data_IF_081247329376
#
_entry.id   IF_081247329376
#
_cell.length_a   1.000
_cell.length_b   1.000
_cell.length_c   1.000
_cell.angle_alpha   90.00
_cell.angle_beta   90.00
_cell.angle_gamma   90.00
#
_symmetry.space_group_name_H-M   'P 1'
#
loop_
_entity.id
_entity.type
_entity.pdbx_description
1 polymer ?
#
# COMPACT_ATOMS: atom_id res chain seq x y z
N UNK A 1 -52.09 1.52 -0.76
CA UNK A 1 -52.07 2.02 -2.58
C UNK A 1 -50.35 2.86 -2.12
N UNK A 2 -50.47 3.66 -1.62
CA UNK A 2 -49.11 4.42 -1.17
C UNK A 2 -47.65 4.47 -1.00
N UNK A 3 -47.62 3.10 -1.07
CA UNK A 3 -46.18 2.51 -0.80
C UNK A 3 -45.20 2.02 -2.45
N UNK A 4 -46.22 1.18 -2.57
CA UNK A 4 -45.31 0.92 -4.25
C UNK A 4 -45.58 2.12 -5.34
N UNK A 5 -46.35 3.19 -5.37
CA UNK A 5 -45.67 4.33 -6.37
C UNK A 5 -44.45 5.09 -5.93
N UNK A 6 -43.71 4.81 -4.81
CA UNK A 6 -42.69 5.56 -4.31
C UNK A 6 -41.57 4.85 -4.63
N UNK A 7 -41.56 3.42 -4.84
CA UNK A 7 -40.35 2.52 -5.04
C UNK A 7 -40.49 2.61 -7.15
N UNK A 8 -41.66 2.58 -7.45
CA UNK A 8 -41.47 2.81 -8.89
C UNK A 8 -40.74 4.61 -9.85
N UNK A 9 -40.65 4.97 -8.89
CA UNK A 9 -40.04 6.69 -9.28
C UNK A 9 -38.50 6.50 -9.41
N UNK A 10 -37.68 5.52 -8.14
CA UNK A 10 -36.64 5.26 -7.96
C UNK A 10 -36.18 4.53 -9.22
N UNK A 11 -37.00 3.72 -9.32
CA UNK A 11 -35.96 2.57 -10.63
C UNK A 11 -36.51 3.06 -12.01
N UNK A 12 -36.69 4.23 -12.00
CA UNK A 12 -36.69 5.59 -13.59
C UNK A 12 -35.82 5.90 -13.64
N UNK A 13 -35.31 6.38 -12.54
CA UNK A 13 -33.98 7.55 -12.80
C UNK A 13 -33.40 7.33 -13.84
N UNK A 14 -32.97 8.20 -14.89
CA UNK A 14 -32.35 7.91 -16.05
C UNK A 14 -30.84 8.03 -15.64
N UNK A 15 -29.94 7.20 -15.55
CA UNK A 15 -28.65 7.13 -14.59
C UNK A 15 -27.62 7.92 -15.66
N UNK A 16 -28.29 7.68 -16.78
CA UNK A 16 -27.19 8.51 -18.03
C UNK A 16 -27.59 9.67 -18.52
N UNK A 17 -27.78 10.38 -17.61
CA UNK A 17 -27.96 12.28 -17.74
C UNK A 17 -27.41 12.95 -16.91
N UNK A 18 -26.74 11.99 -15.66
CA UNK A 18 -26.08 12.72 -14.89
C UNK A 18 -24.83 12.43 -14.68
N UNK A 19 -24.08 11.46 -15.62
CA UNK A 19 -22.62 11.49 -16.28
C UNK A 19 -22.38 12.89 -17.08
N UNK A 20 -22.79 13.57 -17.76
CA UNK A 20 -22.33 14.86 -18.30
C UNK A 20 -21.42 15.62 -17.19
N UNK A 21 -19.95 15.27 -17.71
CA UNK A 21 -18.70 16.36 -17.13
C UNK A 21 -19.46 17.77 -17.25
N UNK A 22 -19.64 18.18 -16.52
CA UNK A 22 -20.16 19.70 -17.07
C UNK A 22 -18.70 20.69 -17.13
N UNK A 23 -17.67 20.51 -18.44
CA UNK A 23 -16.90 21.45 -18.22
C UNK A 23 -17.76 22.92 -17.52
N UNK A 24 -16.80 23.26 -16.38
CA UNK A 24 -17.28 24.26 -16.08
C UNK A 24 -15.49 25.08 -16.13
N UNK A 25 -15.19 25.64 -16.87
CA UNK A 25 -14.54 26.89 -17.55
C UNK A 25 -14.57 28.27 -16.17
N UNK A 26 -14.12 28.04 -14.83
CA UNK A 26 -13.86 29.32 -14.17
C UNK A 26 -12.35 28.95 -13.22
N UNK A 27 -11.16 29.86 -13.16
CA UNK A 27 -10.05 29.66 -11.90
C UNK A 27 -10.38 29.26 -10.92
N UNK A 28 -11.34 28.38 -10.64
CA UNK A 28 -11.18 27.92 -9.05
C UNK A 28 -10.02 26.94 -9.09
N UNK A 29 -9.25 27.29 -8.32
CA UNK A 29 -8.55 25.93 -7.15
C UNK A 29 -9.25 24.83 -7.48
N UNK A 30 -9.22 24.11 -8.79
CA UNK A 30 -9.87 22.13 -9.22
C UNK A 30 -9.33 21.85 -7.90
N UNK A 31 -9.89 21.36 -6.97
CA UNK A 31 -9.17 20.06 -5.75
C UNK A 31 -9.13 18.87 -7.00
N UNK A 32 -7.83 18.29 -6.93
CA UNK A 32 -7.58 17.17 -7.66
C UNK A 32 -8.43 16.33 -7.32
N UNK A 33 -8.80 15.81 -8.70
CA UNK A 33 -10.00 14.50 -8.39
C UNK A 33 -8.80 13.15 -7.82
N UNK A 34 -9.80 12.37 -7.17
CA UNK A 34 -9.34 10.80 -6.50
C UNK A 34 -8.22 10.17 -7.60
N UNK A 35 -9.11 10.29 -8.72
CA UNK A 35 -8.24 9.69 -10.16
C UNK A 35 -6.52 10.23 -10.23
N UNK A 36 -6.32 11.91 -10.03
CA UNK A 36 -5.05 12.73 -10.18
C UNK A 36 -4.09 12.13 -9.51
N UNK A 37 -5.23 12.13 -7.81
CA UNK A 37 -4.40 11.49 -5.95
C UNK A 37 -3.84 10.19 -6.85
N UNK A 38 -4.40 9.23 -7.49
CA UNK A 38 -3.90 7.86 -7.95
C UNK A 38 -3.10 8.07 -8.84
N UNK A 39 -3.01 9.08 -9.91
CA UNK A 39 -2.15 9.44 -10.73
C UNK A 39 -0.33 9.75 -10.04
N UNK A 40 -0.57 10.78 -9.17
CA UNK A 40 0.56 11.47 -8.58
C UNK A 40 1.35 10.13 -7.83
N UNK A 41 0.87 8.94 -6.95
CA UNK A 41 1.76 7.96 -6.45
C UNK A 41 2.25 7.14 -7.45
N UNK A 42 3.86 7.51 -7.46
CA UNK A 42 4.74 6.84 -8.29
C UNK A 42 5.96 5.97 -7.43
N UNK A 43 6.43 5.12 -8.28
CA UNK A 43 7.73 4.30 -7.61
C UNK A 43 8.96 5.63 -7.40
N UNK A 44 9.52 5.92 -6.46
CA UNK A 44 10.31 6.72 -6.29
C UNK A 44 11.29 6.02 -5.53
N UNK A 45 12.98 5.97 -6.60
CA UNK A 45 13.86 5.12 -5.90
C UNK A 45 14.69 6.35 -4.83
N UNK A 46 14.80 7.10 -5.28
CA UNK A 46 15.84 8.33 -4.74
C UNK A 46 14.97 9.16 -3.61
N UNK A 47 14.94 8.92 -2.24
CA UNK A 47 14.92 9.34 -0.92
C UNK A 47 15.55 9.60 -0.31
N UNK A 48 15.37 10.95 0.66
CA UNK A 48 16.16 11.75 1.31
C UNK A 48 15.14 11.24 3.15
N UNK A 49 16.11 12.25 3.68
CA UNK A 49 15.06 12.49 5.34
C UNK A 49 14.79 14.26 5.42
N UNK A 50 14.97 14.71 4.00
CA UNK A 50 13.98 16.30 4.24
C UNK A 50 12.63 16.64 4.32
N UNK A 51 12.17 15.92 4.92
CA UNK A 51 10.53 15.84 5.20
C UNK A 51 9.66 16.82 6.34
N UNK A 52 9.37 17.73 6.44
CA UNK A 52 8.86 18.86 7.23
C UNK A 52 7.72 18.58 8.30
N UNK A 53 7.27 17.19 7.72
CA UNK A 53 6.26 16.31 9.00
C UNK A 53 7.06 16.09 9.87
N UNK A 54 6.14 15.99 11.22
CA UNK A 54 7.13 15.07 12.27
C UNK A 54 6.58 13.46 12.10
N UNK A 55 6.93 12.93 12.61
CA UNK A 55 6.76 11.39 12.80
C UNK A 55 5.72 11.07 13.40
N UNK A 56 5.12 11.77 14.79
CA UNK A 56 4.07 11.35 14.88
C UNK A 56 2.90 11.36 14.18
N UNK A 57 2.46 12.54 13.35
CA UNK A 57 2.00 13.29 12.21
C UNK A 57 1.73 11.79 11.21
N UNK A 58 3.08 11.40 10.26
CA UNK A 58 3.62 10.33 9.64
C UNK A 58 2.92 8.92 9.95
N UNK A 59 2.71 8.70 10.95
CA UNK A 59 2.49 7.50 11.32
C UNK A 59 0.96 7.58 12.10
N UNK A 60 0.30 8.79 12.42
CA UNK A 60 -1.12 8.87 12.45
C UNK A 60 -1.38 8.55 11.07
N UNK A 61 -0.96 10.01 10.09
CA UNK A 61 -1.47 9.26 8.27
C UNK A 61 -1.57 7.98 8.02
N UNK A 62 -0.49 7.52 8.13
CA UNK A 62 -0.12 6.12 8.05
C UNK A 62 -1.04 4.97 8.60
N UNK A 63 -1.52 4.88 9.76
CA UNK A 63 -2.74 4.29 10.57
C UNK A 63 -4.18 4.66 10.12
N UNK A 64 -4.30 6.12 9.76
CA UNK A 64 -5.29 6.17 9.42
C UNK A 64 -5.96 5.79 7.97
N UNK A 65 -4.75 5.80 7.03
CA UNK A 65 -4.80 5.12 5.49
C UNK A 65 -5.19 3.42 6.05
N UNK A 66 -4.68 2.62 6.88
CA UNK A 66 -5.01 1.89 6.93
C UNK A 66 -6.27 1.00 7.51
N UNK A 67 -6.79 2.16 8.74
CA UNK A 67 -7.78 2.14 9.19
C UNK A 67 -9.15 2.30 8.45
N UNK A 68 -8.80 2.76 7.27
CA UNK A 68 -10.08 3.51 5.97
C UNK A 68 -9.70 2.06 4.74
N UNK A 69 -9.45 1.27 5.64
CA UNK A 69 -8.82 -0.30 4.05
C UNK A 69 -10.38 -1.28 4.23
N UNK A 70 -10.79 -1.35 3.40
CA UNK A 70 -11.94 -2.61 3.63
C UNK A 70 -11.38 -4.25 3.76
N UNK A 71 -12.02 -5.10 4.54
CA UNK A 71 -11.31 -6.16 4.26
C UNK A 71 -12.42 -7.11 4.05
N UNK A 72 -12.49 -8.72 3.52
CA UNK A 72 -12.97 -9.35 3.25
C UNK A 72 -13.78 -9.86 4.68
N UNK A 73 -14.83 -9.74 5.12
CA UNK A 73 -15.94 -10.13 6.58
C UNK A 73 -15.53 -9.10 7.61
N UNK A 74 -15.06 -8.27 6.71
CA UNK A 74 -14.03 -6.92 8.21
C UNK A 74 -12.94 -8.03 9.06
N UNK A 75 -12.29 -8.68 8.33
CA UNK A 75 -10.90 -9.19 8.94
C UNK A 75 -10.36 -8.62 9.85
N UNK A 76 -10.14 -7.54 9.13
CA UNK A 76 -9.42 -6.43 10.02
C UNK A 76 -7.80 -7.31 10.14
N UNK A 77 -7.68 -8.52 9.48
CA UNK A 77 -5.99 -8.83 9.31
C UNK A 77 -4.91 -8.56 9.18
N UNK A 78 -4.74 -7.26 8.13
CA UNK A 78 -3.53 -6.19 8.29
C UNK A 78 -3.03 -5.44 9.52
N UNK A 79 -1.69 -5.85 9.97
CA UNK A 79 -0.94 -5.43 10.77
C UNK A 79 0.15 -4.67 10.23
N UNK A 80 0.52 -3.45 10.89
CA UNK A 80 1.67 -2.65 10.19
C UNK A 80 2.96 -2.19 11.54
N UNK A 81 4.03 -2.03 11.13
CA UNK A 81 5.26 -1.91 11.97
C UNK A 81 5.44 -0.75 10.93
N UNK A 82 5.99 0.70 11.58
CA UNK A 82 6.44 1.93 10.99
C UNK A 82 7.81 2.16 12.12
N UNK A 83 8.98 1.93 11.09
CA UNK A 83 9.93 2.25 11.85
C UNK A 83 10.65 3.57 11.19
N UNK A 84 11.33 4.56 12.54
CA UNK A 84 11.88 5.97 11.88
C UNK A 84 13.70 5.39 12.30
N UNK A 85 14.14 6.56 12.25
CA UNK A 85 15.39 6.36 12.81
C UNK A 85 16.31 5.59 12.67
N UNK A 86 16.71 5.08 14.01
CA UNK A 86 17.53 4.02 14.14
C UNK A 86 17.25 2.53 13.89
N UNK A 87 16.00 2.58 14.26
CA UNK A 87 14.93 1.47 13.77
C UNK A 87 14.68 1.15 12.31
N UNK A 88 14.29 1.96 11.32
CA UNK A 88 14.72 2.07 10.25
C UNK A 88 16.11 1.92 9.89
N UNK A 89 17.12 2.55 10.25
CA UNK A 89 18.18 1.49 9.63
C UNK A 89 18.43 0.32 10.23
N UNK A 90 18.54 -0.23 11.38
CA UNK A 90 18.74 -1.59 11.91
C UNK A 90 17.60 -2.98 10.63
N UNK A 91 16.75 -2.11 10.52
CA UNK A 91 16.03 -3.10 9.57
C UNK A 91 16.78 -3.18 8.22
N UNK A 92 17.15 -2.17 8.04
CA UNK A 92 17.86 -2.36 6.21
C UNK A 92 18.86 -2.95 6.56
N UNK A 93 19.69 -2.84 7.38
CA UNK A 93 21.24 -3.59 7.95
C UNK A 93 20.75 -5.05 8.13
N UNK A 94 19.54 -5.42 8.69
CA UNK A 94 19.48 -6.98 8.62
C UNK A 94 19.22 -7.20 6.87
N UNK A 95 18.44 -6.82 6.43
CA UNK A 95 18.13 -7.04 5.31
C UNK A 95 19.03 -7.70 4.58
N UNK A 96 20.53 -6.13 4.49
CA UNK A 96 21.64 -6.59 3.76
C UNK A 96 22.61 -7.39 4.07
N UNK A 97 22.03 -8.12 5.61
CA UNK A 97 23.03 -8.96 6.16
C UNK A 97 22.28 -10.41 5.66
N UNK A 98 20.96 -10.51 5.56
CA UNK A 98 20.51 -11.64 5.55
C UNK A 98 20.76 -11.49 3.69
N UNK A 99 20.12 -10.92 2.85
CA UNK A 99 20.72 -10.38 1.47
C UNK A 99 22.21 -11.04 1.00
N UNK A 100 23.15 -10.42 1.95
CA UNK A 100 24.53 -11.01 1.98
C UNK A 100 24.66 -12.70 1.81
N UNK A 101 24.16 -13.69 2.54
CA UNK A 101 23.99 -14.76 2.95
C UNK A 101 23.25 -15.61 1.93
N UNK A 102 22.27 -15.14 1.15
CA UNK A 102 20.95 -15.25 0.07
C UNK A 102 21.44 -15.20 -1.22
N UNK A 103 22.52 -14.13 -1.74
CA UNK A 103 22.27 -13.57 -3.45
C UNK A 103 24.08 -13.99 -3.36
N UNK A 104 24.15 -14.52 -4.90
CA UNK A 104 25.63 -14.76 -5.23
C UNK A 104 26.37 -13.46 -4.89
N UNK A 105 27.98 -13.97 -4.66
CA UNK A 105 28.68 -12.80 -4.24
C UNK A 105 29.26 -11.70 -5.14
N UNK A 106 29.19 -12.27 -6.31
CA UNK A 106 29.19 -11.04 -7.48
C UNK A 106 28.04 -10.50 -8.09
N UNK A 107 26.77 -10.93 -7.85
CA UNK A 107 25.32 -10.15 -7.63
C UNK A 107 25.42 -9.06 -6.17
N UNK A 108 25.85 -9.19 -5.55
CA UNK A 108 25.53 -8.72 -4.03
C UNK A 108 26.03 -7.44 -4.32
N UNK A 109 27.06 -6.59 -4.68
CA UNK A 109 27.06 -5.16 -4.86
C UNK A 109 25.78 -4.30 -5.78
N UNK A 110 25.32 -4.97 -6.73
CA UNK A 110 23.99 -4.21 -7.04
C UNK A 110 22.92 -4.20 -6.20
N UNK A 111 23.05 -5.44 -5.20
CA UNK A 111 21.83 -5.94 -4.56
C UNK A 111 22.20 -4.87 -3.18
N UNK A 112 23.31 -4.60 -2.69
CA UNK A 112 23.29 -4.10 -1.86
C UNK A 112 23.27 -2.29 -1.64
N UNK A 113 23.51 -1.69 -2.83
CA UNK A 113 23.16 -0.29 -3.60
C UNK A 113 21.57 0.23 -3.56
N UNK A 114 21.05 -0.61 -3.70
CA UNK A 114 19.75 -1.02 -3.45
C UNK A 114 18.72 -0.85 -2.16
N UNK A 115 19.51 -1.69 -1.49
CA UNK A 115 19.22 -2.01 0.03
C UNK A 115 19.68 -0.44 0.49
N UNK A 116 21.51 0.04 0.54
CA UNK A 116 21.26 1.55 0.69
C UNK A 116 20.55 2.74 0.22
N UNK A 117 19.97 2.80 -0.81
CA UNK A 117 19.35 3.28 -1.20
C UNK A 117 17.75 3.76 -0.54
N UNK A 118 17.28 2.18 0.20
CA UNK A 118 15.97 2.09 0.88
C UNK A 118 16.79 2.70 2.20
N UNK A 119 17.54 2.43 2.55
CA UNK A 119 18.68 2.71 4.15
C UNK A 119 18.53 4.63 3.93
N UNK A 120 18.66 4.97 2.93
CA UNK A 120 18.71 6.69 2.90
C UNK A 120 17.37 7.64 3.02
N UNK A 121 16.04 6.69 2.81
CA UNK A 121 14.74 7.15 3.06
C UNK A 121 14.58 7.60 4.42
N UNK A 122 13.27 8.16 5.35
CA UNK A 122 13.01 8.52 6.25
C UNK A 122 12.32 7.80 7.45
N UNK A 123 11.73 7.21 6.55
CA UNK A 123 11.40 5.36 7.21
C UNK A 123 10.38 4.37 6.33
N UNK A 124 9.98 3.45 6.93
CA UNK A 124 9.66 1.97 6.65
C UNK A 124 8.04 1.70 7.02
N UNK A 125 7.32 1.28 6.45
CA UNK A 125 6.27 0.61 6.45
C UNK A 125 6.29 -0.85 6.21
N UNK A 126 6.33 -1.73 7.49
CA UNK A 126 6.44 -3.18 7.39
C UNK A 126 4.92 -3.24 7.09
N UNK A 127 4.57 -4.27 5.81
CA UNK A 127 2.77 -4.92 6.09
C UNK A 127 3.49 -6.13 6.11
N UNK A 128 2.03 -6.60 7.28
CA UNK A 128 1.71 -8.34 7.65
C UNK A 128 0.42 -8.38 7.69
N UNK A 129 0.35 -9.54 7.43
CA UNK A 129 -1.17 -10.40 8.12
C UNK A 129 -1.36 -11.36 8.92
N UNK A 130 -2.05 -10.82 10.11
CA UNK A 130 -2.47 -12.22 10.84
C UNK A 130 -3.07 -13.02 10.95
N UNK A 131 -1.92 -14.27 10.67
CA UNK A 131 -2.37 -15.57 10.21
C UNK A 131 -3.69 -16.21 11.34
N UNK A 132 -3.44 -15.75 12.46
CA UNK A 132 -4.38 -16.01 13.34
C UNK A 132 -5.62 -15.92 13.23
N UNK A 133 -5.97 -14.34 12.52
CA UNK A 133 -7.04 -13.95 12.45
C UNK A 133 -7.81 -14.78 11.42
N UNK A 134 -6.75 -15.08 9.78
CA UNK A 134 -7.41 -16.08 8.98
C UNK A 134 -7.61 -17.30 9.21
N UNK A 135 -6.69 -18.08 10.32
CA UNK A 135 -6.98 -19.45 10.67
C UNK A 135 -8.80 -19.54 11.42
N UNK A 136 -9.05 -18.78 11.83
CA UNK A 136 -10.22 -18.34 13.24
C UNK A 136 -11.46 -17.79 12.01
N UNK A 137 -11.04 -17.11 11.02
CA UNK A 137 -12.49 -16.64 9.73
C UNK A 137 -12.35 -18.33 9.03
N UNK A 138 -11.39 -19.23 8.55
CA UNK A 138 -11.11 -20.29 7.64
C UNK A 138 -12.28 -21.39 9.09
N UNK A 139 -12.20 -20.97 10.24
CA UNK A 139 -13.24 -22.39 11.06
C UNK A 139 -14.45 -21.79 11.53
N UNK A 140 -14.66 -20.64 11.14
CA UNK A 140 -15.87 -19.40 11.38
C UNK A 140 -16.86 -19.61 10.20
N UNK A 141 -16.31 -19.86 9.00
CA UNK A 141 -17.11 -19.96 7.68
C UNK A 141 -16.20 -20.53 7.01
N UNK A 142 -16.52 -22.26 7.21
CA UNK A 142 -15.91 -23.44 6.28
C UNK A 142 -16.03 -23.38 4.85
N UNK A 143 -17.25 -22.70 5.00
CA UNK A 143 -17.29 -22.87 2.90
C UNK A 143 -16.97 -21.83 2.15
N UNK A 144 -15.82 -21.08 3.15
CA UNK A 144 -14.77 -19.82 2.12
C UNK A 144 -14.02 -20.47 3.04
N UNK A 145 -13.10 -21.50 3.18
CA UNK A 145 -12.23 -21.57 4.03
C UNK A 145 -10.62 -21.19 2.86
N UNK A 146 -10.94 -22.09 2.15
CA UNK A 146 -9.96 -21.70 0.82
C UNK A 146 -9.83 -20.41 0.68
N UNK A 147 -10.52 -19.46 0.69
CA UNK A 147 -10.30 -18.13 -0.30
C UNK A 147 -10.01 -17.06 0.79
N UNK A 148 -9.80 -17.64 2.14
CA UNK A 148 -9.84 -16.29 2.96
C UNK A 148 -8.06 -16.20 2.87
N UNK A 149 -7.37 -16.71 2.37
CA UNK A 149 -5.71 -16.32 2.40
C UNK A 149 -5.75 -15.46 1.10
N UNK A 150 -6.11 -15.51 0.15
CA UNK A 150 -6.53 -15.19 -0.92
C UNK A 150 -7.23 -13.69 -0.44
N UNK A 151 -8.07 -13.48 -0.18
CA UNK A 151 -8.91 -12.53 0.48
C UNK A 151 -8.11 -11.66 1.73
N UNK A 152 -6.91 -12.00 2.15
CA UNK A 152 -6.24 -11.47 2.92
C UNK A 152 -4.75 -10.85 1.90
N UNK A 153 -4.49 -11.73 1.06
CA UNK A 153 -3.44 -10.70 0.36
C UNK A 153 -3.96 -9.96 -0.30
N UNK A 154 -5.36 -9.87 -1.10
CA UNK A 154 -6.16 -8.81 -1.22
C UNK A 154 -5.92 -6.95 -0.55
N UNK A 155 -6.43 -7.71 0.88
CA UNK A 155 -6.72 -6.72 1.48
C UNK A 155 -5.20 -5.74 1.98
N UNK A 156 -4.27 -6.94 2.25
CA UNK A 156 -2.92 -6.52 1.87
C UNK A 156 -2.52 -5.42 0.77
N UNK A 157 -2.88 -5.77 -0.31
CA UNK A 157 -2.89 -4.77 -1.09
C UNK A 157 -3.53 -3.78 -1.26
N UNK A 158 -4.67 -4.00 -1.14
CA UNK A 158 -5.02 -2.45 -1.06
C UNK A 158 -4.76 -1.56 0.33
N UNK A 159 -4.02 -2.14 1.34
CA UNK A 159 -3.49 -1.44 2.61
C UNK A 159 -2.22 -0.60 2.37
N UNK A 160 -0.98 -1.46 1.32
CA UNK A 160 -0.04 -1.20 0.96
C UNK A 160 -0.23 -0.11 0.00
N UNK A 161 -1.51 -0.06 -0.75
CA UNK A 161 -1.77 1.01 -1.83
C UNK A 161 -2.50 2.33 -1.53
N UNK A 162 -3.66 2.10 -0.68
CA UNK A 162 -3.94 3.36 0.25
C UNK A 162 -2.73 4.02 1.26
N UNK A 163 -1.93 3.58 1.76
CA UNK A 163 -0.70 4.32 2.80
C UNK A 163 0.50 5.04 1.42
N UNK A 164 0.64 4.17 0.58
CA UNK A 164 1.94 4.89 -0.33
C UNK A 164 0.87 5.95 -1.02
N UNK A 165 -0.66 6.13 -1.57
CA UNK A 165 -1.05 7.15 -2.42
C UNK A 165 -1.10 8.25 -0.76
N UNK A 166 -1.52 8.09 -0.32
CA UNK A 166 -1.85 8.75 1.44
C UNK A 166 0.07 9.44 1.08
N UNK A 167 0.93 8.76 1.28
CA UNK A 167 2.03 9.54 1.59
C UNK A 167 2.86 10.26 0.11
N UNK A 168 2.27 10.18 -1.40
CA UNK A 168 2.60 10.71 -2.53
C UNK A 168 1.23 11.90 -2.51
N UNK A 169 0.13 12.20 -1.73
CA UNK A 169 -0.72 13.23 -1.73
C UNK A 169 0.10 13.97 -0.52
N UNK A 170 0.65 13.20 0.65
CA UNK A 170 1.16 14.27 1.32
C UNK A 170 2.71 15.18 0.58
N UNK A 171 2.75 14.69 -0.78
CA UNK A 171 4.19 15.61 -1.23
C UNK A 171 5.45 14.19 -0.70
N UNK A 172 5.42 13.02 -0.67
CA UNK A 172 6.78 12.49 -0.05
C UNK A 172 6.51 11.25 -1.00
N UNK A 173 8.06 10.83 -1.21
CA UNK A 173 8.04 10.07 -2.62
C UNK A 173 7.70 8.77 -1.70
N UNK A 174 7.67 7.21 -1.73
CA UNK A 174 7.98 6.08 -1.34
C UNK A 174 8.03 4.76 -2.50
N UNK A 175 8.50 3.88 -2.38
CA UNK A 175 8.95 2.66 -2.87
C UNK A 175 8.71 1.36 -2.16
N UNK A 176 7.57 0.38 -2.96
CA UNK A 176 7.48 -0.81 -2.58
C UNK A 176 8.54 -1.60 -2.72
N UNK A 177 9.00 -2.68 -1.57
CA UNK A 177 9.83 -3.77 -2.04
C UNK A 177 9.23 -4.80 -1.58
N UNK A 178 10.17 -6.27 -1.73
CA UNK A 178 9.92 -7.47 -1.64
C UNK A 178 11.08 -8.80 -0.53
N UNK A 179 11.65 -8.32 0.30
CA UNK A 179 12.58 -9.25 0.64
C UNK A 179 12.30 -10.33 1.44
N UNK A 180 10.86 -10.31 1.73
CA UNK A 180 10.27 -11.36 2.74
C UNK A 180 10.37 -12.84 1.52
N UNK A 181 10.13 -13.99 1.83
CA UNK A 181 10.34 -14.78 3.32
C UNK A 181 11.38 -14.18 3.31
N UNK A 182 12.93 -14.17 3.68
CA UNK A 182 13.91 -14.69 3.42
C UNK A 182 14.35 -13.42 4.59
N UNK A 183 13.79 -12.26 4.65
CA UNK A 183 13.88 -11.62 6.37
C UNK A 183 13.23 -12.15 7.27
N UNK A 184 12.35 -13.02 7.42
CA UNK A 184 10.46 -12.81 7.93
C UNK A 184 11.42 -12.93 9.40
N UNK A 185 12.46 -14.18 9.89
CA UNK A 185 12.71 -14.56 11.04
C UNK A 185 13.96 -13.29 11.46
N UNK A 186 14.80 -13.26 11.13
CA UNK A 186 15.33 -12.06 11.32
C UNK A 186 14.63 -10.80 11.77
N UNK A 187 13.60 -10.16 11.11
CA UNK A 187 13.00 -9.19 11.20
C UNK A 187 12.54 -9.25 12.71
N UNK A 188 11.17 -10.66 12.74
CA UNK A 188 10.54 -11.09 14.08
C UNK A 188 11.07 -11.17 15.21
N UNK A 189 12.87 -11.77 15.00
CA UNK A 189 13.18 -11.86 16.11
C UNK A 189 13.99 -10.76 16.64
N UNK A 190 14.17 -9.59 15.79
CA UNK A 190 14.89 -8.49 16.02
C UNK A 190 13.97 -7.47 16.54
N UNK A 191 12.42 -7.34 16.18
CA UNK A 191 11.41 -6.09 16.53
C UNK A 191 10.66 -6.75 17.38
N UNK A 192 10.58 -7.82 18.02
CA UNK A 192 9.63 -8.62 18.87
C UNK A 192 8.47 -8.73 18.07
N UNK A 193 8.40 -9.38 16.93
CA UNK A 193 7.31 -9.40 16.05
C UNK A 193 6.32 -10.72 15.99
N UNK A 194 4.86 -10.85 16.60
CA UNK A 194 4.58 -12.41 16.70
C UNK A 194 4.70 -12.91 15.39
N UNK A 195 5.06 -14.40 15.09
CA UNK A 195 5.60 -15.22 14.51
C UNK A 195 4.11 -15.36 13.70
N UNK A 196 3.00 -15.10 14.34
CA UNK A 196 1.86 -15.15 13.53
C UNK A 196 1.39 -14.20 12.76
N UNK A 197 2.36 -13.53 12.47
CA UNK A 197 2.21 -11.98 11.41
C UNK A 197 3.13 -12.51 10.28
N UNK A 198 2.66 -12.92 9.22
CA UNK A 198 3.15 -12.93 8.09
C UNK A 198 3.87 -11.80 7.01
N UNK A 199 5.02 -11.61 6.70
CA UNK A 199 5.53 -10.37 6.10
C UNK A 199 4.97 -10.52 4.79
N UNK A 200 4.47 -9.29 4.40
CA UNK A 200 4.09 -9.00 2.72
C UNK A 200 5.10 -8.01 2.13
N UNK A 201 5.32 -7.21 2.58
CA UNK A 201 5.42 -6.24 1.84
C UNK A 201 6.78 -5.25 2.66
N UNK A 202 7.70 -4.13 2.37
CA UNK A 202 8.52 -3.36 2.36
C UNK A 202 8.19 -2.17 1.82
N UNK A 203 7.42 -0.32 2.70
CA UNK A 203 7.20 0.28 1.57
C UNK A 203 8.12 1.70 2.44
N UNK A 204 9.76 1.98 1.66
CA UNK A 204 10.05 2.76 2.25
C UNK A 204 9.71 4.41 1.72
N UNK A 205 9.70 5.20 2.81
CA UNK A 205 8.97 6.45 2.19
C UNK A 205 10.48 7.79 2.38
N UNK A 206 10.00 8.52 1.97
CA UNK A 206 10.98 10.06 2.39
C UNK A 206 10.64 11.22 1.32
N UNK A 207 11.61 12.16 1.46
CA UNK A 207 11.74 13.48 0.63
C UNK A 207 11.74 12.78 -0.71
N UNK A 208 11.69 12.95 -1.71
CA UNK A 208 11.61 12.80 -3.39
C UNK A 208 13.21 13.59 -3.60
N UNK A 209 14.32 12.69 -3.88
CA UNK A 209 15.67 13.20 -3.97
C UNK A 209 15.72 12.90 -5.82
N UNK A 210 15.06 12.30 -6.81
CA UNK A 210 14.96 12.34 -7.64
C UNK A 210 13.75 12.06 -8.56
N UNK A 211 13.17 11.87 -10.17
CA UNK A 211 12.63 11.56 -10.62
C UNK A 211 11.94 10.01 -10.75
N UNK A 212 10.73 10.01 -11.04
CA UNK A 212 10.45 9.14 -11.25
C UNK A 212 10.64 8.07 -12.81
N UNK A 213 11.22 6.90 -12.85
CA UNK A 213 10.91 6.30 -14.13
C UNK A 213 10.13 6.47 -14.82
N UNK A 214 10.10 6.81 -16.08
CA UNK A 214 9.30 6.32 -17.26
C UNK A 214 8.20 5.30 -17.01
N UNK A 215 6.98 5.15 -17.01
CA UNK A 215 5.91 4.31 -16.97
C UNK A 215 5.49 3.94 -18.20
N UNK A 216 5.69 2.79 -18.52
CA UNK A 216 5.21 2.13 -19.85
C UNK A 216 3.75 1.76 -19.60
N UNK A 217 2.68 2.56 -20.41
CA UNK A 217 1.50 2.34 -20.23
C UNK A 217 1.10 1.12 -21.21
N UNK A 218 0.31 -0.21 -20.80
CA UNK A 218 -0.41 -0.88 -21.67
C UNK A 218 -1.29 -0.11 -22.86
N UNK A 219 -1.50 -0.94 -23.81
CA UNK A 219 -2.78 -0.38 -24.40
C UNK A 219 -4.03 -0.79 -24.12
N UNK A 220 -5.12 -0.22 -23.76
CA UNK A 220 -6.52 -0.07 -23.37
C UNK A 220 -6.92 -1.55 -23.74
N UNK A 221 -7.10 -1.69 -24.96
CA UNK A 221 -7.86 -3.15 -25.44
C UNK A 221 -7.11 -4.10 -25.04
N UNK A 222 -6.27 -4.66 -24.65
CA UNK A 222 -5.62 -5.31 -23.81
C UNK A 222 -5.96 -5.55 -22.13
N UNK A 223 -6.00 -4.48 -21.69
CA UNK A 223 -6.35 -4.27 -20.64
C UNK A 223 -7.99 -4.01 -19.98
N UNK A 224 -9.27 -3.90 -20.86
CA UNK A 224 -10.42 -2.92 -20.60
C UNK A 224 -11.28 -3.89 -21.57
N UNK A 225 -11.99 -4.15 -21.09
CA UNK A 225 -13.33 -4.55 -21.88
C UNK A 225 -14.29 -4.38 -21.26
N UNK A 226 -15.22 -3.51 -22.01
CA UNK A 226 -16.61 -2.66 -21.93
C UNK A 226 -17.93 -3.42 -22.72
N UNK A 227 -18.75 -4.14 -22.22
CA UNK A 227 -20.41 -4.53 -22.68
C UNK A 227 -21.34 -3.86 -22.57
N UNK A 228 -22.26 -3.43 -23.57
CA UNK A 228 -23.32 -2.32 -23.32
C UNK A 228 -24.50 -3.46 -23.37
#
# INVERSE_FOLDING_TARGET
MALLDKIGHVLTADITKDFKLKKKTTEQEVEASFVDQLKKRRSIYKLGKKVHYSQAYLAELIQESVRSCPSAYNSQSTRIVVLFGESHQKFWDIVKDVQRKNVASYIFEGVALKIDQCAAGLGTVLFYEDQAVIQQLQKKVPLSAEDFPVWSEQTSGMAQFAVWTSIADAGLGACLQHYNPHIDYAVAENFDISKQWLLRAQLVFGSIEGQAPERLEPEDQDQFRIYE
#
